data_IF_747844018984
#
_entry.id   IF_747844018984
#
_cell.length_a   1.000
_cell.length_b   1.000
_cell.length_c   1.000
_cell.angle_alpha   90.00
_cell.angle_beta   90.00
_cell.angle_gamma   90.00
#
_symmetry.space_group_name_H-M   'P 1'
#
loop_
_entity.id
_entity.type
_entity.pdbx_description
1 polymer ?
#
# COMPACT_ATOMS: atom_id res chain seq x y z
N UNK A 1 -35.13 -29.46 -6.46
CA UNK A 1 -34.13 -29.25 -5.42
C UNK A 1 -32.95 -29.11 -6.00
N UNK A 2 -32.36 -27.76 -5.85
CA UNK A 2 -31.81 -26.58 -6.56
C UNK A 2 -30.40 -27.50 -6.52
N UNK A 3 -29.15 -27.41 -7.56
CA UNK A 3 -27.82 -28.10 -7.90
C UNK A 3 -27.02 -26.41 -7.51
N UNK A 4 -26.51 -26.28 -5.54
CA UNK A 4 -25.63 -25.70 -5.77
C UNK A 4 -24.43 -26.19 -6.19
N UNK A 5 -24.02 -25.30 -7.63
CA UNK A 5 -22.80 -25.24 -7.79
C UNK A 5 -22.07 -24.00 -7.12
N UNK A 6 -22.04 -24.05 -5.93
CA UNK A 6 -21.25 -22.46 -5.37
C UNK A 6 -19.58 -23.27 -5.25
N UNK A 7 -19.02 -23.08 -6.85
CA UNK A 7 -17.32 -22.95 -7.03
C UNK A 7 -16.57 -22.24 -6.19
N UNK A 8 -16.14 -23.32 -4.68
CA UNK A 8 -15.41 -22.90 -3.73
C UNK A 8 -14.03 -22.16 -4.29
N UNK A 9 -14.37 -21.06 -4.48
CA UNK A 9 -13.58 -19.98 -4.67
C UNK A 9 -13.05 -19.02 -3.71
N UNK A 10 -12.24 -20.33 -3.10
CA UNK A 10 -11.02 -19.74 -2.28
C UNK A 10 -10.00 -18.37 -2.48
N UNK A 11 -10.73 -17.06 -1.89
CA UNK A 11 -10.02 -15.89 -2.40
C UNK A 11 -8.66 -16.13 -3.46
N UNK A 12 -9.02 -15.77 -4.07
CA UNK A 12 -8.29 -15.98 -5.68
C UNK A 12 -7.46 -14.66 -5.57
N UNK A 13 -6.63 -13.84 -4.50
CA UNK A 13 -6.11 -13.05 -4.42
C UNK A 13 -4.63 -13.27 -4.74
N UNK A 14 -5.02 -12.57 -6.78
CA UNK A 14 -4.18 -12.92 -7.25
C UNK A 14 -2.35 -12.04 -6.75
N UNK A 15 -1.86 -12.84 -5.49
CA UNK A 15 -0.96 -11.75 -5.34
C UNK A 15 0.67 -11.34 -6.10
N UNK A 16 0.59 -12.26 -6.62
CA UNK A 16 1.24 -11.86 -8.40
C UNK A 16 1.19 -10.49 -8.64
N UNK A 17 -0.08 -10.14 -9.02
CA UNK A 17 -0.79 -8.85 -9.22
C UNK A 17 -0.62 -7.54 -8.25
N UNK A 18 -0.87 -8.04 -7.00
CA UNK A 18 -0.58 -7.35 -5.74
C UNK A 18 1.09 -6.95 -5.92
N UNK A 19 1.99 -7.77 -5.87
CA UNK A 19 3.93 -7.91 -5.91
C UNK A 19 4.02 -6.79 -6.95
N UNK A 20 3.16 -6.84 -7.93
CA UNK A 20 3.32 -6.44 -9.30
C UNK A 20 3.28 -4.63 -9.36
N UNK A 21 2.09 -4.47 -8.36
CA UNK A 21 1.23 -3.04 -8.50
C UNK A 21 1.83 -2.41 -7.35
N UNK A 22 2.00 -3.52 -5.93
CA UNK A 22 2.76 -2.29 -4.84
C UNK A 22 3.86 -1.44 -4.99
N UNK A 23 4.86 -1.79 -5.87
CA UNK A 23 6.37 -0.81 -6.08
C UNK A 23 5.60 0.18 -6.67
N UNK A 24 4.63 0.25 -7.99
CA UNK A 24 4.00 1.66 -8.39
C UNK A 24 3.67 2.42 -7.87
N UNK A 25 2.74 2.00 -6.44
CA UNK A 25 2.42 2.80 -5.70
C UNK A 25 3.35 3.22 -4.49
N UNK A 26 4.32 2.94 -4.10
CA UNK A 26 5.14 3.01 -3.31
C UNK A 26 6.30 4.08 -4.06
N UNK A 27 6.68 4.05 -5.40
CA UNK A 27 7.27 4.90 -6.41
C UNK A 27 6.39 5.85 -6.44
N UNK A 28 5.15 6.19 -6.92
CA UNK A 28 4.81 7.27 -7.08
C UNK A 28 3.98 7.79 -5.78
N UNK A 29 4.26 7.22 -4.15
CA UNK A 29 3.79 8.38 -3.25
C UNK A 29 5.15 8.77 -2.63
N UNK A 30 6.32 8.11 -2.98
CA UNK A 30 7.73 8.58 -3.01
C UNK A 30 7.57 9.81 -3.91
N UNK A 31 7.35 10.20 -4.90
CA UNK A 31 7.55 10.74 -6.23
C UNK A 31 6.68 12.26 -5.80
N UNK A 32 5.52 11.91 -5.27
CA UNK A 32 4.36 12.85 -4.74
C UNK A 32 4.68 13.26 -3.44
N UNK A 33 5.43 12.87 -2.41
CA UNK A 33 5.54 13.19 -1.18
C UNK A 33 7.19 14.01 -2.03
N UNK A 34 7.96 13.93 -2.73
CA UNK A 34 9.16 14.99 -2.79
C UNK A 34 8.73 16.25 -3.57
N UNK A 35 7.31 15.67 -4.47
CA UNK A 35 6.88 17.24 -5.42
C UNK A 35 6.24 18.01 -4.10
N UNK A 36 5.85 17.42 -3.59
CA UNK A 36 5.00 18.55 -2.24
C UNK A 36 5.84 18.86 -1.07
N UNK A 37 6.79 18.29 -0.57
CA UNK A 37 7.92 19.00 0.44
C UNK A 37 8.55 20.07 -0.07
N UNK A 38 9.12 19.75 -1.67
CA UNK A 38 9.62 20.92 -2.63
C UNK A 38 8.44 22.29 -2.80
N UNK A 39 6.98 22.04 -3.19
CA UNK A 39 6.17 22.98 -3.08
C UNK A 39 6.27 23.72 -1.98
N UNK A 40 6.20 23.08 -0.69
CA UNK A 40 5.89 23.26 0.88
C UNK A 40 6.93 24.30 1.02
N UNK A 41 8.21 23.65 0.64
CA UNK A 41 9.28 24.55 0.98
C UNK A 41 9.63 25.54 0.36
N UNK A 42 9.34 25.52 -1.12
CA UNK A 42 9.44 26.70 -1.88
C UNK A 42 8.66 27.90 -1.62
N UNK A 43 7.28 27.48 -1.55
CA UNK A 43 6.10 28.48 -0.90
C UNK A 43 6.49 29.01 0.29
N UNK A 44 6.75 28.63 1.43
CA UNK A 44 7.30 29.00 2.82
C UNK A 44 8.71 29.81 2.64
N UNK A 45 9.30 29.61 1.93
CA UNK A 45 10.98 29.86 1.47
C UNK A 45 10.61 31.49 0.60
N UNK A 46 9.29 32.19 0.15
CA UNK A 46 9.44 32.89 -0.49
C UNK A 46 8.95 33.96 0.22
N UNK A 47 7.86 33.72 1.66
CA UNK A 47 7.61 34.02 2.33
C UNK A 47 6.48 35.36 2.08
N UNK A 48 6.39 36.51 1.91
CA UNK A 48 5.37 37.19 2.11
C UNK A 48 5.48 37.86 0.68
N UNK A 49 5.57 37.63 -0.94
CA UNK A 49 6.11 38.68 -1.88
C UNK A 49 5.16 39.59 -2.22
N UNK A 50 4.00 39.45 -1.44
CA UNK A 50 2.93 40.69 -1.94
C UNK A 50 2.73 42.12 -1.49
N UNK A 51 4.04 42.53 -0.24
CA UNK A 51 4.12 43.57 0.32
C UNK A 51 3.01 43.82 1.57
N UNK A 52 3.25 44.94 2.32
CA UNK A 52 2.65 45.04 3.34
C UNK A 52 1.63 46.18 3.38
N UNK A 53 1.73 46.82 2.47
CA UNK A 53 0.39 47.54 2.19
C UNK A 53 -0.52 47.08 1.86
N UNK A 54 -2.08 47.62 2.15
CA UNK A 54 -3.37 47.14 2.34
C UNK A 54 -3.49 45.87 1.43
N UNK A 55 -3.13 46.24 0.07
CA UNK A 55 -3.70 45.19 -1.27
C UNK A 55 -2.42 44.44 -1.07
N UNK A 56 -1.33 44.30 -0.41
CA UNK A 56 -0.77 43.35 0.00
C UNK A 56 -1.32 42.03 1.37
N UNK A 57 -1.47 42.88 1.96
CA UNK A 57 -2.37 42.44 3.01
C UNK A 57 -3.67 41.46 2.93
N UNK A 58 -4.33 42.60 2.20
CA UNK A 58 -5.81 41.69 1.78
C UNK A 58 -5.68 40.18 0.75
N UNK A 59 -4.14 40.61 -0.01
CA UNK A 59 -3.76 39.38 -1.01
C UNK A 59 -3.63 38.00 0.08
N UNK A 60 -2.48 38.49 1.12
CA UNK A 60 -1.57 37.30 1.92
C UNK A 60 -2.80 36.77 2.57
N UNK A 61 -4.10 37.60 3.30
CA UNK A 61 -5.13 37.14 3.97
C UNK A 61 -5.94 36.18 3.46
N UNK A 62 -6.50 36.57 1.94
CA UNK A 62 -7.01 35.78 1.11
C UNK A 62 -6.32 34.94 0.81
N UNK A 63 -4.50 34.18 0.53
CA UNK A 63 -4.00 33.36 -0.10
C UNK A 63 -3.32 32.38 0.84
N UNK A 64 -3.06 33.02 2.22
CA UNK A 64 -2.69 31.63 2.93
C UNK A 64 -3.24 30.44 3.28
N UNK A 65 -4.69 30.99 3.61
CA UNK A 65 -5.51 29.78 4.33
C UNK A 65 -5.57 28.37 3.00
N UNK A 66 -5.78 29.31 1.87
CA UNK A 66 -5.92 28.56 0.42
C UNK A 66 -4.62 27.39 0.39
N UNK A 67 -3.55 28.36 0.43
CA UNK A 67 -2.25 27.88 0.18
C UNK A 67 -2.10 26.73 1.18
N UNK A 68 -2.38 26.63 2.69
CA UNK A 68 -2.06 25.73 3.41
C UNK A 68 -3.59 24.72 3.44
N UNK A 69 -4.49 25.38 2.98
CA UNK A 69 -5.33 24.19 2.15
C UNK A 69 -5.29 22.59 1.57
N UNK A 70 -4.39 23.30 0.31
CA UNK A 70 -4.28 22.30 -0.40
C UNK A 70 -2.95 21.95 -0.16
N UNK A 71 -2.13 22.34 1.03
CA UNK A 71 -0.75 21.55 1.20
C UNK A 71 -1.12 20.41 1.89
N UNK A 72 -2.67 20.55 3.04
CA UNK A 72 -3.06 19.89 3.61
C UNK A 72 -3.44 18.67 3.11
N UNK A 73 -4.38 19.43 2.00
CA UNK A 73 -4.67 18.32 1.32
C UNK A 73 -4.13 16.89 0.57
N UNK A 74 -2.91 17.87 0.02
CA UNK A 74 -1.60 17.16 -1.08
C UNK A 74 -0.93 16.18 0.29
N UNK A 75 -0.96 16.55 1.13
CA UNK A 75 -0.23 15.54 2.47
C UNK A 75 -1.12 14.25 3.12
N UNK A 76 -2.58 14.58 2.77
CA UNK A 76 -3.39 13.53 3.27
C UNK A 76 -3.24 12.68 1.87
N UNK A 77 -3.45 13.04 0.54
CA UNK A 77 -3.19 12.10 -0.79
C UNK A 77 -1.79 11.25 -0.37
N UNK A 78 -0.77 11.72 -0.09
CA UNK A 78 0.46 11.12 0.16
C UNK A 78 0.71 10.10 1.00
N UNK A 79 0.22 10.46 2.13
CA UNK A 79 -0.32 9.73 3.22
C UNK A 79 -0.94 8.32 3.05
N UNK A 80 -2.22 8.36 2.05
CA UNK A 80 -3.02 7.66 1.99
C UNK A 80 -2.81 6.55 0.39
N UNK A 81 -1.22 6.94 -0.10
CA UNK A 81 -0.80 6.29 -1.16
C UNK A 81 0.60 5.67 -0.52
N UNK A 82 1.07 5.89 0.45
CA UNK A 82 2.22 4.85 1.51
C UNK A 82 1.12 4.11 2.43
N UNK A 83 0.18 4.17 2.85
CA UNK A 83 -0.30 3.54 3.66
C UNK A 83 -1.41 2.48 2.81
N UNK A 84 -1.83 3.10 1.53
CA UNK A 84 -1.99 1.31 0.56
C UNK A 84 -0.80 0.83 0.15
N UNK A 85 0.47 1.54 -0.11
CA UNK A 85 1.87 0.19 -0.38
C UNK A 85 1.95 -0.32 0.71
N UNK A 86 1.89 0.20 1.97
CA UNK A 86 2.01 -0.84 3.32
C UNK A 86 1.21 -1.87 3.80
N UNK A 87 -0.03 -1.60 3.58
CA UNK A 87 -0.88 -2.38 3.43
C UNK A 87 -0.83 -3.53 1.66
N UNK A 88 -0.70 -3.23 1.02
CA UNK A 88 0.02 -4.10 -0.08
C UNK A 88 0.97 -5.31 0.63
N UNK A 89 1.99 -4.37 0.95
CA UNK A 89 3.05 -5.33 1.34
C UNK A 89 3.01 -6.49 2.43
N UNK A 90 2.39 -6.26 3.25
CA UNK A 90 1.68 -6.42 4.35
C UNK A 90 0.78 -8.27 3.83
N UNK A 91 0.30 -8.13 2.95
CA UNK A 91 -0.76 -8.53 2.55
C UNK A 91 0.04 -9.58 1.44
N UNK A 92 0.59 -8.83 0.62
CA UNK A 92 1.81 -10.05 0.13
C UNK A 92 2.71 -10.89 0.75
N UNK A 93 2.87 -10.30 2.04
CA UNK A 93 3.90 -11.12 3.04
C UNK A 93 3.28 -12.10 3.94
N UNK A 94 1.83 -11.70 4.08
CA UNK A 94 1.12 -12.48 5.04
C UNK A 94 0.23 -13.80 4.22
N UNK A 95 0.45 -13.69 3.15
CA UNK A 95 0.09 -14.44 2.53
C UNK A 95 1.14 -15.65 1.45
N UNK A 96 2.49 -15.20 1.34
CA UNK A 96 3.95 -15.90 1.36
C UNK A 96 3.96 -16.88 2.87
N UNK A 97 3.77 -16.29 4.11
CA UNK A 97 3.93 -16.81 5.38
C UNK A 97 2.77 -17.99 5.30
N UNK A 98 1.91 -17.98 5.30
CA UNK A 98 0.76 -18.78 5.18
C UNK A 98 0.74 -20.13 3.94
N UNK A 99 1.35 -19.59 2.82
CA UNK A 99 1.29 -20.45 1.80
C UNK A 99 2.69 -21.32 2.47
N UNK A 100 3.56 -20.93 2.59
CA UNK A 100 4.94 -21.82 3.11
C UNK A 100 4.75 -22.45 4.20
N UNK A 101 3.89 -21.55 5.56
CA UNK A 101 3.38 -22.49 6.63
C UNK A 101 2.45 -24.09 6.30
N UNK A 102 1.56 -23.43 4.93
CA UNK A 102 0.58 -24.75 4.89
C UNK A 102 1.78 -25.74 3.93
N UNK A 103 2.96 -25.39 3.18
CA UNK A 103 3.25 -26.27 1.90
C UNK A 103 4.31 -27.12 3.52
N UNK A 104 4.83 -26.46 4.34
CA UNK A 104 5.43 -27.11 5.46
C UNK A 104 4.59 -28.47 5.83
N UNK A 105 3.32 -27.84 6.09
CA UNK A 105 2.45 -28.63 6.94
C UNK A 105 2.18 -30.16 6.18
N UNK A 106 1.78 -29.67 4.77
CA UNK A 106 1.96 -30.72 3.69
C UNK A 106 3.06 -31.90 3.42
N UNK A 107 3.67 -30.94 3.58
CA UNK A 107 5.37 -32.00 3.59
C UNK A 107 5.67 -32.56 4.56
N UNK A 108 5.44 -32.12 5.82
CA UNK A 108 5.41 -33.20 6.69
C UNK A 108 4.43 -34.08 6.97
N UNK A 109 3.23 -33.90 6.78
CA UNK A 109 2.23 -35.45 6.51
C UNK A 109 2.50 -36.54 5.36
N UNK A 110 3.26 -35.67 3.93
CA UNK A 110 3.38 -36.74 3.12
C UNK A 110 4.70 -37.72 3.74
N UNK A 111 6.10 -36.83 4.89
CA UNK A 111 6.69 -37.47 5.66
C UNK A 111 6.12 -38.66 6.22
N UNK A 112 5.68 -38.75 7.34
CA UNK A 112 4.71 -39.24 7.98
C UNK A 112 4.05 -40.17 7.19
N UNK A 113 3.87 -40.13 6.02
CA UNK A 113 2.81 -40.87 5.41
C UNK A 113 3.18 -42.06 4.72
N UNK A 114 4.66 -41.75 4.58
CA UNK A 114 6.18 -42.68 4.12
C UNK A 114 6.78 -43.82 4.63
N UNK A 115 6.75 -43.78 5.87
CA UNK A 115 7.45 -44.37 6.77
C UNK A 115 6.89 -46.04 7.40
N UNK A 116 5.65 -46.49 6.67
CA UNK A 116 5.31 -47.76 7.10
C UNK A 116 4.98 -48.54 6.15
N UNK A 117 5.08 -49.10 5.23
CA UNK A 117 4.58 -50.37 3.80
C UNK A 117 5.76 -50.74 3.53
N UNK A 118 6.79 -50.94 4.18
CA UNK A 118 7.68 -52.32 3.82
C UNK A 118 7.92 -53.00 4.88
N UNK A 119 7.10 -54.42 4.84
CA UNK A 119 7.80 -55.22 5.15
C UNK A 119 7.16 -56.62 4.16
N UNK A 120 7.69 -57.29 2.91
CA UNK A 120 7.03 -58.06 2.25
C UNK A 120 6.93 -59.57 3.09
N UNK A 121 6.30 -59.81 2.15
CA UNK A 121 5.82 -61.55 1.95
C UNK A 121 6.94 -62.33 2.38
N UNK A 122 6.63 -63.31 3.26
CA UNK A 122 6.65 -64.72 3.22
C UNK A 122 5.79 -66.07 3.72
#
# INVERSE_FOLDING_TARGET
MGDGTDSGKVLDIKTADIKLTAPVFHTQGKNLSTALTTLVTTLDGLGSPWGDDEQGKAFGDAYRPQQKAIEKAAGILVLGLVSIHEAMADMADGHVDNDDLIAGMFTKVRAESGEGHDKGAK
#
